data_IF_030747291697
#
_entry.id   IF_030747291697
#
_cell.length_a   1.000
_cell.length_b   1.000
_cell.length_c   1.000
_cell.angle_alpha   90.00
_cell.angle_beta   90.00
_cell.angle_gamma   90.00
#
_symmetry.space_group_name_H-M   'P 1'
#
loop_
_entity.id
_entity.type
_entity.pdbx_description
1 polymer ?
#
# COMPACT_ATOMS: atom_id res chain seq x y z
N UNK A 1 26.46 -5.80 0.32
CA UNK A 1 26.48 -4.57 -0.37
C UNK A 1 24.89 -3.79 0.24
N UNK A 2 24.68 -2.92 0.66
CA UNK A 2 23.07 -2.41 1.49
C UNK A 2 22.20 -1.98 0.04
N UNK A 3 20.90 -2.43 0.11
CA UNK A 3 20.25 -1.64 -0.71
C UNK A 3 19.41 -0.50 -0.67
N UNK A 4 18.93 0.18 -0.90
CA UNK A 4 17.84 1.28 -0.94
C UNK A 4 16.81 0.74 -0.46
N UNK A 5 16.00 1.09 0.32
CA UNK A 5 14.57 0.24 0.26
C UNK A 5 14.03 1.78 0.53
N UNK A 6 13.07 1.70 -0.18
CA UNK A 6 11.95 3.27 -0.44
C UNK A 6 10.42 2.44 0.14
N UNK A 7 9.48 2.83 1.35
CA UNK A 7 8.98 2.61 2.16
C UNK A 7 7.73 3.11 1.65
N UNK A 8 6.09 2.42 1.00
CA UNK A 8 5.30 3.14 0.48
C UNK A 8 4.29 2.46 1.37
N UNK A 9 3.56 3.33 2.51
CA UNK A 9 3.03 3.00 2.90
C UNK A 9 1.29 3.29 2.81
N UNK A 10 0.68 2.39 3.41
CA UNK A 10 -1.04 2.35 2.47
C UNK A 10 -1.82 3.40 3.00
N UNK A 11 -3.01 3.49 2.97
CA UNK A 11 -4.18 4.67 2.65
C UNK A 11 -4.32 4.36 4.67
N UNK A 12 -3.59 6.08 4.74
CA UNK A 12 -3.87 6.31 6.08
C UNK A 12 -2.70 5.94 7.31
N UNK A 13 -1.82 4.96 6.66
CA UNK A 13 -1.11 4.21 7.23
C UNK A 13 0.02 5.13 7.26
N UNK A 14 0.80 5.62 8.33
CA UNK A 14 2.35 5.86 8.48
C UNK A 14 3.75 5.48 8.33
N UNK A 15 4.49 5.60 8.69
CA UNK A 15 5.28 4.86 9.02
C UNK A 15 5.17 3.39 10.04
N UNK A 16 4.27 3.74 10.85
CA UNK A 16 3.90 2.85 11.71
C UNK A 16 3.52 1.61 11.58
N UNK A 17 3.15 0.93 10.07
CA UNK A 17 2.67 0.09 9.40
C UNK A 17 4.10 -1.08 9.53
N UNK A 18 5.01 -0.36 9.24
CA UNK A 18 6.43 -0.95 9.20
C UNK A 18 7.30 -1.64 10.18
N UNK A 19 6.95 -0.98 11.63
CA UNK A 19 7.44 -1.40 12.95
C UNK A 19 7.65 -1.98 13.20
N UNK A 20 6.90 -3.38 13.12
CA UNK A 20 7.57 -4.74 13.18
C UNK A 20 8.35 -5.35 12.30
N UNK A 21 8.36 -4.82 10.86
CA UNK A 21 9.36 -5.40 9.75
C UNK A 21 10.73 -5.06 10.28
N UNK A 22 11.24 -5.94 9.78
CA UNK A 22 13.27 -6.24 9.73
C UNK A 22 14.42 -6.16 8.26
N UNK A 23 14.78 -4.81 8.62
CA UNK A 23 15.49 -4.43 7.23
C UNK A 23 17.18 -4.36 7.71
N UNK A 24 17.73 -5.81 8.17
CA UNK A 24 19.25 -5.45 8.88
C UNK A 24 20.39 -5.48 7.41
N UNK A 25 19.77 -5.23 6.28
CA UNK A 25 20.89 -4.73 4.99
C UNK A 25 20.68 -3.74 4.16
N UNK A 26 19.19 -2.81 4.82
CA UNK A 26 18.95 -1.62 3.84
C UNK A 26 19.43 -0.46 4.63
N UNK A 27 19.20 0.40 3.37
CA UNK A 27 18.91 2.33 3.67
C UNK A 27 17.47 2.03 3.83
N UNK A 28 16.93 2.58 4.49
CA UNK A 28 15.20 2.82 4.75
C UNK A 28 15.10 4.22 4.43
N UNK A 29 14.20 4.09 3.32
CA UNK A 29 13.66 5.94 3.24
C UNK A 29 12.33 5.73 3.42
N UNK A 30 11.24 6.26 4.16
CA UNK A 30 9.72 6.40 4.30
C UNK A 30 9.37 7.47 3.13
N UNK A 31 8.70 7.19 2.04
CA UNK A 31 8.25 8.18 1.39
C UNK A 31 6.64 8.50 2.40
N UNK A 32 6.98 10.23 2.21
CA UNK A 32 6.41 10.82 2.81
C UNK A 32 5.44 11.20 1.35
N UNK A 33 4.06 11.29 1.57
CA UNK A 33 2.86 11.37 1.10
C UNK A 33 2.68 12.76 1.03
N UNK A 34 2.76 13.31 -0.74
CA UNK A 34 2.71 14.86 -0.94
C UNK A 34 1.32 15.16 -0.16
N UNK A 35 1.40 16.70 -0.18
CA UNK A 35 0.00 17.30 0.29
C UNK A 35 -1.09 17.34 -1.09
N UNK A 36 -2.17 16.43 -0.81
CA UNK A 36 -3.41 16.65 -2.14
C UNK A 36 -4.54 17.03 -1.72
N UNK A 37 -5.03 18.58 -2.70
CA UNK A 37 -5.91 19.16 -2.89
C UNK A 37 -7.14 18.12 -3.67
N UNK A 38 -8.24 18.57 -3.62
CA UNK A 38 -9.40 18.28 -4.84
C UNK A 38 -8.56 18.34 -6.24
N UNK A 39 -7.91 19.28 -6.36
CA UNK A 39 -7.32 19.37 -8.21
C UNK A 39 -5.74 18.86 -8.05
N UNK A 40 -5.84 18.08 -7.37
CA UNK A 40 -4.26 17.37 -7.29
C UNK A 40 -4.18 16.48 -8.69
N UNK A 41 -3.27 16.39 -9.15
CA UNK A 41 -3.47 15.32 -10.61
C UNK A 41 -2.58 14.42 -10.19
N UNK A 42 -3.14 13.02 -10.55
CA UNK A 42 -2.32 11.78 -10.37
C UNK A 42 -0.36 11.94 -10.96
N UNK A 43 0.06 12.56 -11.86
CA UNK A 43 1.15 13.02 -12.57
C UNK A 43 1.49 14.14 -11.53
N UNK A 44 1.26 14.96 -10.79
CA UNK A 44 1.43 15.87 -9.96
C UNK A 44 2.63 15.12 -8.60
N UNK A 45 1.44 14.47 -8.21
CA UNK A 45 0.98 13.81 -7.28
C UNK A 45 2.71 12.14 -7.33
N UNK A 46 2.53 12.33 -7.77
CA UNK A 46 3.99 10.95 -8.75
C UNK A 46 5.18 11.46 -8.97
N UNK A 47 5.24 13.06 -9.42
CA UNK A 47 6.68 13.85 -10.29
C UNK A 47 7.13 13.59 -8.58
N UNK A 48 6.29 14.30 -7.27
CA UNK A 48 7.18 15.12 -6.06
C UNK A 48 7.34 13.61 -5.39
N UNK A 49 6.42 12.78 -4.87
CA UNK A 49 6.71 11.04 -4.83
C UNK A 49 8.30 10.84 -5.67
N UNK A 50 8.37 10.77 -6.79
CA UNK A 50 9.47 10.37 -7.86
C UNK A 50 10.73 11.12 -7.52
N UNK A 51 10.82 12.78 -7.01
CA UNK A 51 11.81 13.60 -6.57
C UNK A 51 12.51 12.66 -5.13
N UNK A 52 12.12 12.02 -4.50
CA UNK A 52 12.17 11.28 -3.02
C UNK A 52 13.32 10.60 -3.11
N UNK A 53 13.49 9.91 -4.90
CA UNK A 53 13.83 8.64 -4.84
C UNK A 53 15.21 9.05 -5.82
N UNK A 54 16.70 9.14 -5.29
CA UNK A 54 17.64 9.77 -4.89
C UNK A 54 18.73 8.64 -6.34
N UNK A 55 18.87 7.75 -5.98
CA UNK A 55 18.99 6.57 -6.73
C UNK A 55 18.89 5.98 -8.23
N UNK A 56 19.44 5.48 -8.86
CA UNK A 56 19.20 4.24 -9.88
C UNK A 56 19.55 2.84 -9.70
N UNK A 57 20.40 2.24 -8.98
CA UNK A 57 20.94 1.13 -8.72
C UNK A 57 20.66 0.66 -7.73
N UNK A 58 20.04 -0.36 -7.38
CA UNK A 58 19.39 -0.95 -5.85
C UNK A 58 18.84 -0.62 -5.42
N UNK A 59 17.43 -0.07 -5.72
CA UNK A 59 16.38 0.69 -5.09
C UNK A 59 15.62 -0.98 -5.03
N UNK A 60 15.39 -0.66 -4.37
CA UNK A 60 14.00 -1.65 -3.83
C UNK A 60 12.53 -0.81 -3.21
N UNK A 61 11.44 -1.25 -3.86
CA UNK A 61 10.34 -0.33 -3.64
C UNK A 61 9.41 -1.38 -3.02
N UNK A 62 8.91 -1.05 -1.75
CA UNK A 62 7.96 -1.82 -1.22
C UNK A 62 6.48 -1.25 -1.14
N UNK A 63 5.80 -0.84 -1.13
CA UNK A 63 4.58 -0.73 -1.08
C UNK A 63 3.76 -1.72 -0.18
N UNK A 64 2.57 -0.99 0.67
CA UNK A 64 1.38 -1.81 1.03
C UNK A 64 -0.04 -0.92 0.80
N UNK A 65 -1.06 -2.04 0.66
CA UNK A 65 -2.00 -1.38 0.41
C UNK A 65 -2.16 -1.09 -0.82
N UNK A 66 -2.41 0.83 -0.59
CA UNK A 66 -2.72 1.94 -1.47
C UNK A 66 -1.23 2.24 -1.51
N UNK A 67 -0.20 2.16 -0.96
CA UNK A 67 1.29 2.36 -1.24
C UNK A 67 1.59 1.63 -2.18
N UNK A 68 1.20 0.17 -2.25
CA UNK A 68 1.78 -0.51 -3.08
C UNK A 68 1.58 -0.33 -4.76
N UNK A 69 -0.30 0.36 -5.01
CA UNK A 69 -0.57 0.82 -6.14
C UNK A 69 0.33 1.99 -6.21
N UNK A 70 1.01 2.69 -5.51
CA UNK A 70 1.76 3.93 -6.07
C UNK A 70 3.05 3.90 -6.85
N UNK A 71 3.62 2.76 -5.70
CA UNK A 71 5.08 1.99 -6.13
C UNK A 71 4.93 1.27 -6.88
N UNK A 72 3.51 0.64 -7.77
CA UNK A 72 3.98 -0.13 -9.24
C UNK A 72 3.99 1.23 -9.59
N UNK A 73 2.66 2.70 -9.91
CA UNK A 73 3.27 3.58 -11.07
C UNK A 73 4.41 3.98 -11.10
N UNK A 74 5.05 4.25 -9.58
CA UNK A 74 6.87 4.80 -9.25
C UNK A 74 7.81 3.71 -10.62
N UNK A 75 7.88 2.53 -9.86
CA UNK A 75 8.57 1.84 -10.87
C UNK A 75 8.12 1.98 -12.38
N UNK A 76 7.24 1.88 -12.78
CA UNK A 76 7.20 2.03 -14.07
C UNK A 76 7.91 3.37 -14.83
N UNK A 77 8.28 4.76 -13.97
CA UNK A 77 8.98 5.68 -14.37
C UNK A 77 10.56 5.65 -13.79
N UNK A 78 10.78 4.46 -12.87
CA UNK A 78 12.05 4.97 -12.04
C UNK A 78 12.43 3.02 -12.17
N UNK A 79 13.69 2.62 -12.83
CA UNK A 79 14.78 2.00 -12.47
C UNK A 79 14.35 1.19 -10.72
N UNK A 80 13.96 -0.17 -10.47
CA UNK A 80 13.66 -0.48 -9.49
C UNK A 80 14.31 -1.97 -9.87
N UNK A 81 15.18 -2.63 -8.75
CA UNK A 81 15.49 -3.79 -8.86
C UNK A 81 14.80 -4.67 -8.90
N UNK A 82 14.33 -4.73 -7.37
CA UNK A 82 13.18 -5.15 -6.83
C UNK A 82 11.80 -4.42 -6.33
N UNK A 83 10.55 -4.74 -7.00
CA UNK A 83 9.43 -4.52 -6.39
C UNK A 83 8.35 -5.64 -5.31
N UNK A 84 8.22 -4.84 -4.03
CA UNK A 84 7.28 -5.69 -3.23
C UNK A 84 6.11 -5.13 -2.86
N UNK A 85 4.97 -5.94 -3.30
CA UNK A 85 3.41 -5.64 -2.81
C UNK A 85 3.23 -6.50 -2.16
N UNK A 86 2.87 -5.66 -1.00
CA UNK A 86 1.86 -5.91 0.44
C UNK A 86 0.56 -6.07 0.27
N UNK A 87 -0.23 -6.87 0.52
CA UNK A 87 -1.69 -6.70 0.42
C UNK A 87 -2.62 -5.38 -0.37
N UNK A 88 -2.64 -5.45 -1.55
CA UNK A 88 -2.67 -4.92 -2.59
C UNK A 88 -2.72 -6.07 -4.14
N UNK A 89 -4.14 -4.92 -4.71
CA UNK A 89 -3.53 -5.45 -6.16
C UNK A 89 -2.29 -5.59 -7.31
N UNK A 90 -1.93 -6.16 -8.08
CA UNK A 90 -1.01 -6.26 -8.91
C UNK A 90 -1.65 -6.03 -10.48
N UNK A 91 -2.85 -6.40 -10.71
CA UNK A 91 -3.82 -6.47 -12.06
C UNK A 91 -5.23 -5.75 -11.42
N UNK A 92 -5.66 -5.22 -12.49
CA UNK A 92 -6.81 -4.31 -12.89
C UNK A 92 -7.44 -5.47 -12.11
N UNK A 93 -7.90 -6.56 -12.53
CA UNK A 93 -8.67 -7.13 -12.57
C UNK A 93 -9.25 -7.69 -11.10
N UNK A 94 -8.49 -7.50 -9.84
CA UNK A 94 -7.84 -7.62 -8.47
C UNK A 94 -8.37 -6.61 -7.96
N UNK A 95 -8.62 -5.66 -8.41
CA UNK A 95 -9.47 -4.47 -7.68
C UNK A 95 -10.84 -4.88 -7.68
N UNK A 96 -11.33 -4.84 -6.39
CA UNK A 96 -12.84 -5.04 -6.26
C UNK A 96 -14.14 -3.97 -7.22
N UNK A 97 -14.79 -4.79 -7.77
CA UNK A 97 -15.86 -3.92 -8.76
C UNK A 97 -16.58 -2.81 -8.15
N UNK A 98 -16.89 -3.00 -6.24
CA UNK A 98 -17.57 -2.39 -5.65
C UNK A 98 -17.07 -0.65 -5.67
N UNK A 99 -15.46 -0.74 -5.77
CA UNK A 99 -14.73 0.43 -5.98
C UNK A 99 -15.19 0.94 -7.41
N UNK A 100 -15.11 0.57 -8.57
CA UNK A 100 -14.98 0.72 -9.50
C UNK A 100 -16.50 1.59 -9.65
N UNK A 101 -17.56 1.50 -9.67
CA UNK A 101 -18.90 1.67 -9.44
C UNK A 101 -18.35 3.08 -9.09
N UNK A 102 -20.17 3.69 -10.31
CA UNK A 102 -20.90 4.96 -10.15
C UNK A 102 -21.13 5.22 -8.27
N UNK A 103 -21.36 4.07 -7.59
CA UNK A 103 -22.13 4.08 -6.13
C UNK A 103 -21.33 4.64 -5.11
N UNK A 104 -19.89 3.91 -5.61
CA UNK A 104 -19.11 4.26 -4.25
C UNK A 104 -18.25 5.43 -4.67
N UNK A 105 -18.24 6.06 -5.67
CA UNK A 105 -17.99 7.71 -5.91
C UNK A 105 -18.86 8.49 -5.57
N UNK A 106 -20.25 8.03 -5.72
CA UNK A 106 -21.07 9.12 -4.94
C UNK A 106 -21.19 8.97 -3.27
N UNK A 107 -21.26 8.00 -2.59
CA UNK A 107 -20.26 7.36 -1.41
C UNK A 107 -19.15 8.04 -1.31
N UNK A 108 -18.57 8.01 -1.93
CA UNK A 108 -17.40 8.65 -1.30
C UNK A 108 -17.77 10.31 -1.02
N UNK A 109 -18.13 10.68 -2.20
CA UNK A 109 -18.13 12.24 -2.68
C UNK A 109 -18.99 12.87 -1.49
N UNK A 110 -20.25 12.28 -1.20
CA UNK A 110 -21.46 12.53 0.18
C UNK A 110 -21.20 12.13 1.73
N UNK A 111 -19.77 11.45 1.57
CA UNK A 111 -19.42 10.90 2.99
C UNK A 111 -18.70 12.20 3.56
N UNK A 112 -19.39 12.56 4.77
CA UNK A 112 -18.73 13.41 5.54
C UNK A 112 -17.09 13.42 6.14
N UNK A 113 -16.20 14.46 6.06
CA UNK A 113 -15.05 13.67 6.14
C UNK A 113 -14.57 13.22 7.66
N UNK A 114 -15.59 13.66 8.76
CA UNK A 114 -15.26 13.58 10.06
C UNK A 114 -15.71 11.65 9.88
N UNK A 115 -16.12 11.14 9.09
CA UNK A 115 -16.70 9.55 9.34
C UNK A 115 -15.45 8.49 8.33
N UNK A 116 -15.03 9.69 7.60
CA UNK A 116 -13.45 9.00 6.75
C UNK A 116 -12.61 8.60 7.50
N UNK A 117 -12.29 9.38 8.61
CA UNK A 117 -10.84 9.27 9.85
C UNK A 117 -11.32 8.88 10.97
N UNK A 118 -12.74 8.30 11.09
CA UNK A 118 -13.01 7.64 12.21
C UNK A 118 -12.84 6.42 12.62
N UNK A 119 -12.10 5.78 13.24
CA UNK A 119 -11.61 4.59 13.41
C UNK A 119 -12.84 3.80 14.03
N UNK A 120 -13.70 2.75 13.81
CA UNK A 120 -14.94 1.78 13.81
C UNK A 120 -14.46 0.45 13.77
N UNK A 121 -15.57 -0.21 14.45
CA UNK A 121 -15.74 -2.21 14.00
C UNK A 121 -15.68 -2.53 12.28
N UNK A 122 -16.29 -1.36 11.54
CA UNK A 122 -16.29 -1.51 10.49
C UNK A 122 -14.93 -1.89 9.30
N UNK A 123 -14.00 -0.66 10.10
CA UNK A 123 -12.94 -0.59 9.64
C UNK A 123 -11.89 -1.41 9.83
N UNK A 124 -12.02 -2.00 11.19
CA UNK A 124 -11.19 -3.06 11.66
C UNK A 124 -11.66 -4.77 10.96
N UNK A 125 -13.24 -4.65 10.73
CA UNK A 125 -13.20 -5.86 10.00
C UNK A 125 -12.92 -5.85 8.49
N UNK A 126 -13.21 -4.58 7.72
CA UNK A 126 -12.59 -5.07 6.42
C UNK A 126 -10.91 -4.90 6.52
N UNK A 127 -10.17 -4.21 7.48
CA UNK A 127 -9.08 -4.18 7.21
C UNK A 127 -8.17 -5.88 7.92
N UNK A 128 -9.37 -6.83 8.09
CA UNK A 128 -9.05 -8.31 8.62
C UNK A 128 -8.17 -8.61 10.30
N UNK A 129 -8.20 -6.89 10.88
CA UNK A 129 -7.69 -6.61 11.99
C UNK A 129 -8.54 -7.88 13.39
N UNK A 130 -7.51 -8.86 14.01
CA UNK A 130 -7.75 -9.18 15.11
C UNK A 130 -7.29 -9.07 16.29
N UNK A 131 -5.89 -8.41 16.27
CA UNK A 131 -5.58 -8.16 17.78
C UNK A 131 -5.92 -6.52 18.53
N UNK A 132 -6.04 -6.34 19.65
CA UNK A 132 -6.21 -5.55 20.16
C UNK A 132 -4.98 -4.05 19.87
N UNK A 133 -3.55 -4.72 19.63
CA UNK A 133 -2.85 -3.71 19.67
C UNK A 133 -2.94 -3.51 17.86
N UNK A 134 -3.66 -4.81 17.26
CA UNK A 134 -3.97 -4.12 15.80
C UNK A 134 -4.69 -3.33 15.14
N UNK A 135 -5.82 -3.60 16.55
CA UNK A 135 -6.83 -2.57 16.46
C UNK A 135 -6.47 -0.79 16.68
N UNK A 136 -5.52 -0.92 17.94
CA UNK A 136 -5.07 0.42 18.51
C UNK A 136 -4.56 0.68 17.48
N UNK A 137 -3.24 0.33 16.93
CA UNK A 137 -2.50 1.12 16.00
C UNK A 137 -3.36 1.44 14.57
N UNK A 138 -4.07 0.47 14.00
CA UNK A 138 -5.24 0.95 12.69
C UNK A 138 -6.06 2.36 13.06
N UNK A 139 -6.40 2.08 14.52
CA UNK A 139 -7.00 3.10 14.74
C UNK A 139 -6.95 4.36 14.88
N UNK A 140 -5.15 4.42 15.30
CA UNK A 140 -4.19 5.92 15.32
C UNK A 140 -4.03 6.08 14.06
N UNK A 141 -3.77 5.18 12.88
CA UNK A 141 -3.37 5.90 12.20
C UNK A 141 -4.27 6.11 11.36
N UNK A 142 -5.60 6.06 11.05
CA UNK A 142 -6.93 6.37 10.26
C UNK A 142 -7.32 7.93 10.97
N UNK A 143 -6.94 8.00 12.32
CA UNK A 143 -7.37 9.05 13.17
C UNK A 143 -6.48 10.10 12.69
N UNK A 144 -5.18 10.27 12.39
CA UNK A 144 -4.09 11.03 12.25
C UNK A 144 -4.21 11.49 10.50
N UNK A 145 -5.18 10.45 9.64
CA UNK A 145 -5.14 10.55 8.59
C UNK A 145 -5.94 11.69 7.54
N UNK A 146 -6.09 12.45 6.73
CA UNK A 146 -6.13 13.72 6.37
C UNK A 146 -7.31 13.39 5.56
N UNK A 147 -8.89 13.66 5.81
CA UNK A 147 -10.07 12.99 4.87
C UNK A 147 -9.63 13.47 3.24
N UNK A 148 -9.28 14.21 3.16
CA UNK A 148 -9.12 14.79 2.10
C UNK A 148 -7.93 13.68 1.10
N UNK A 149 -7.36 13.22 1.87
CA UNK A 149 -6.10 12.26 1.27
C UNK A 149 -6.89 11.11 1.09
N UNK A 150 -7.46 10.83 1.82
CA UNK A 150 -8.17 9.91 1.55
C UNK A 150 -8.89 9.49 0.94
N UNK A 151 -10.16 10.39 0.80
CA UNK A 151 -10.85 10.67 -0.91
C UNK A 151 -10.11 10.74 -1.92
N UNK A 152 -8.88 11.49 -1.87
CA UNK A 152 -7.84 11.62 -3.04
C UNK A 152 -7.86 10.18 -3.56
N UNK A 153 -6.90 9.33 -2.54
CA UNK A 153 -6.24 7.82 -3.08
C UNK A 153 -7.61 6.95 -2.71
N UNK A 154 -8.71 7.06 -2.43
CA UNK A 154 -9.58 6.20 -2.97
C UNK A 154 -10.19 6.41 -4.61
N UNK A 155 -9.94 8.16 -4.87
CA UNK A 155 -10.40 8.48 -6.78
C UNK A 155 -9.10 8.00 -6.83
N UNK A 156 -8.28 7.79 -6.93
CA UNK A 156 -6.65 7.33 -7.59
C UNK A 156 -6.79 5.81 -7.79
N UNK A 157 -7.53 5.46 -6.75
CA UNK A 157 -7.22 3.43 -6.50
C UNK A 157 -8.91 3.16 -7.78
N UNK A 158 -9.85 4.30 -7.57
CA UNK A 158 -10.89 4.06 -8.83
C UNK A 158 -10.13 3.85 -10.31
N UNK A 159 -9.47 5.24 -10.28
CA UNK A 159 -8.37 5.39 -11.87
C UNK A 159 -7.32 4.93 -12.04
N UNK A 160 -6.86 3.75 -11.10
CA UNK A 160 -5.42 2.73 -11.00
C UNK A 160 -5.23 2.06 -12.51
N UNK A 161 -4.70 2.18 -12.72
CA UNK A 161 -4.40 1.36 -14.80
C UNK A 161 -3.08 0.59 -14.06
N UNK A 162 -2.79 -0.82 -14.74
CA UNK A 162 -1.42 -1.43 -14.10
C UNK A 162 -0.03 -1.16 -14.90
N UNK A 163 0.75 0.01 -14.40
CA UNK A 163 1.65 0.36 -15.34
C UNK A 163 2.39 -0.64 -15.74
N UNK A 164 3.26 -0.21 -17.06
CA UNK A 164 4.74 -0.82 -17.08
C UNK A 164 5.39 -1.16 -16.51
N UNK A 165 5.73 -2.70 -15.85
CA UNK A 165 6.54 -3.03 -15.10
C UNK A 165 8.22 -3.49 -15.52
N UNK A 166 8.10 -3.49 -17.06
CA UNK A 166 9.19 -4.24 -17.97
C UNK A 166 10.79 -3.97 -17.48
N UNK A 167 11.05 -2.72 -16.84
CA UNK A 167 12.52 -2.36 -16.40
C UNK A 167 12.16 -3.00 -14.89
N UNK A 168 11.71 -3.31 -14.07
CA UNK A 168 11.49 -4.01 -12.54
C UNK A 168 12.01 -5.56 -13.40
N UNK A 169 13.03 -5.94 -12.10
CA UNK A 169 13.45 -7.43 -12.68
C UNK A 169 12.92 -8.31 -11.54
N UNK A 170 12.74 -8.19 -10.44
CA UNK A 170 11.81 -8.54 -9.19
C UNK A 170 10.61 -8.33 -8.59
N UNK A 171 9.09 -8.76 -8.72
CA UNK A 171 8.40 -8.30 -8.36
C UNK A 171 7.74 -9.68 -7.32
N UNK A 172 7.69 -9.42 -6.58
CA UNK A 172 7.34 -10.45 -5.47
C UNK A 172 6.07 -9.67 -4.95
N UNK A 173 5.18 -10.66 -4.89
CA UNK A 173 3.82 -10.25 -3.67
C UNK A 173 3.76 -10.85 -2.20
N UNK A 174 3.33 -10.02 -1.33
CA UNK A 174 2.82 -10.95 0.22
C UNK A 174 1.18 -10.23 0.21
N UNK A 175 0.22 -11.58 0.35
CA UNK A 175 -0.54 -11.03 0.51
C UNK A 175 -1.80 -12.45 1.75
N UNK A 176 -2.41 -11.80 2.93
CA UNK A 176 -3.17 -12.05 3.35
C UNK A 176 -4.12 -13.39 2.98
N UNK A 177 -4.42 -14.31 3.62
CA UNK A 177 -5.09 -15.26 3.18
C UNK A 177 -6.70 -14.65 3.32
N UNK A 178 -6.90 -14.02 4.29
CA UNK A 178 -7.88 -13.32 4.54
C UNK A 178 -8.36 -12.07 4.28
N UNK A 179 -7.65 -11.00 3.55
CA UNK A 179 -8.18 -10.06 3.29
C UNK A 179 -9.33 -10.02 2.56
N UNK A 180 -9.82 -8.42 3.29
CA UNK A 180 -11.14 -8.16 2.86
C UNK A 180 -11.12 -6.83 1.69
N UNK A 181 -9.93 -6.17 1.77
CA UNK A 181 -9.70 -4.84 0.85
C UNK A 181 -9.57 -5.47 -0.56
N UNK A 182 -8.86 -6.67 -0.47
CA UNK A 182 -7.78 -7.38 -1.97
C UNK A 182 -8.73 -8.70 -1.66
N UNK A 183 -10.06 -8.97 -1.80
CA UNK A 183 -9.85 -10.58 -1.61
C UNK A 183 -9.52 -11.54 -2.88
N UNK A 184 -9.45 -10.94 -4.04
CA UNK A 184 -9.65 -12.17 -4.97
C UNK A 184 -8.10 -11.62 -6.15
N UNK A 185 -7.02 -12.29 -5.79
CA UNK A 185 -5.83 -11.97 -5.95
C UNK A 185 -5.39 -12.97 -6.80
N UNK A 186 -4.34 -13.15 -7.72
CA UNK A 186 -4.12 -14.18 -8.88
C UNK A 186 -2.97 -14.74 -8.04
N UNK A 187 -2.87 -16.13 -7.96
CA UNK A 187 -2.03 -17.02 -7.04
C UNK A 187 -0.68 -16.95 -8.34
N UNK A 188 0.12 -15.93 -8.70
CA UNK A 188 0.91 -16.01 -9.51
C UNK A 188 2.50 -17.10 -8.44
N UNK A 189 3.25 -17.41 -8.90
CA UNK A 189 4.44 -18.22 -8.73
C UNK A 189 5.88 -17.26 -7.59
N UNK A 190 5.32 -15.95 -7.68
CA UNK A 190 5.84 -14.66 -7.14
C UNK A 190 5.23 -14.49 -5.68
N UNK A 191 3.54 -14.88 -5.59
CA UNK A 191 3.02 -14.89 -4.59
C UNK A 191 3.36 -15.73 -3.19
N UNK A 192 3.29 -14.95 -2.27
CA UNK A 192 3.28 -15.83 -1.04
C UNK A 192 2.32 -15.30 0.01
N UNK A 193 1.46 -16.08 0.12
CA UNK A 193 0.62 -15.96 0.69
C UNK A 193 0.67 -16.06 2.73
N UNK A 194 0.02 -15.58 3.86
CA UNK A 194 0.82 -15.68 4.74
C UNK A 194 -0.76 -15.44 5.74
N UNK A 195 -0.65 -16.07 6.69
CA UNK A 195 -2.08 -15.85 7.56
C UNK A 195 -2.24 -14.31 8.32
N UNK A 196 -3.99 -14.06 8.56
CA UNK A 196 -4.21 -12.81 8.81
C UNK A 196 -5.24 -12.05 7.73
N UNK A 197 -5.34 -10.80 7.20
CA UNK A 197 -5.87 -10.68 6.12
C UNK A 197 -5.17 -9.19 5.67
N UNK A 198 -5.63 -8.29 5.30
CA UNK A 198 -5.76 -6.63 5.07
C UNK A 198 -4.21 -6.25 5.54
N UNK A 199 -4.48 -6.07 7.00
CA UNK A 199 -3.18 -6.18 7.80
C UNK A 199 -2.51 -6.88 8.65
N UNK A 200 -1.76 -7.90 7.58
CA UNK A 200 -1.16 -8.76 8.02
C UNK A 200 0.37 -8.48 7.98
N UNK A 201 1.11 -7.19 7.13
CA UNK A 201 2.03 -6.45 7.54
C UNK A 201 2.61 -6.37 8.93
N UNK A 202 1.57 -5.98 10.14
CA UNK A 202 1.53 -5.74 11.33
C UNK A 202 1.23 -6.82 11.93
N UNK A 203 -0.21 -7.85 11.63
CA UNK A 203 -0.28 -8.61 12.73
C UNK A 203 0.47 -9.78 12.47
N UNK A 204 1.10 -10.10 11.34
CA UNK A 204 1.79 -11.33 10.75
C UNK A 204 2.84 -11.26 10.50
N UNK A 205 3.67 -10.19 10.69
CA UNK A 205 4.53 -9.42 10.90
C UNK A 205 6.01 -11.07 10.90
N UNK A 206 5.96 -11.38 11.14
CA UNK A 206 7.02 -12.82 11.24
C UNK A 206 7.02 -13.62 10.07
N UNK A 207 5.67 -14.05 9.62
CA UNK A 207 6.13 -14.48 8.23
C UNK A 207 6.03 -13.79 7.27
N UNK A 208 5.80 -12.30 7.09
CA UNK A 208 6.13 -11.07 5.93
C UNK A 208 7.51 -10.95 6.20
N UNK A 209 8.08 -11.15 7.23
CA UNK A 209 9.48 -11.12 7.35
C UNK A 209 10.69 -12.13 6.67
N UNK A 210 9.97 -13.37 6.95
CA UNK A 210 10.47 -14.55 6.77
C UNK A 210 11.01 -14.54 4.91
N UNK A 211 9.45 -13.55 4.03
CA UNK A 211 9.51 -13.73 3.21
C UNK A 211 10.38 -12.65 2.68
N UNK A 212 10.82 -11.46 3.26
CA UNK A 212 11.40 -10.48 2.66
C UNK A 212 13.20 -10.41 3.36
N UNK A 213 13.48 -11.63 3.75
CA UNK A 213 14.30 -12.03 4.49
C UNK A 213 14.97 -12.96 3.04
N UNK A 214 14.32 -13.45 2.28
CA UNK A 214 14.51 -14.29 0.75
C UNK A 214 14.93 -13.68 0.27
N UNK A 215 14.06 -11.91 -0.06
CA UNK A 215 14.58 -11.79 -1.37
C UNK A 215 14.94 -10.16 -0.93
N UNK A 216 15.43 -10.19 0.43
CA UNK A 216 16.86 -8.69 0.22
C UNK A 216 17.96 -8.81 1.39
#
# INVERSE_FOLDING_TARGET
MKHNLYLFSGLGADERVFARLKFPRCNIRHIKWPRVTNGTSKELFLSEIKAQIITKKKNVLLGVSFGALVAQDIASAVSAETLIVISSATEQAEIPRFYKGSLAKFVLRMMPNRLLNKPNFLINHMFSVQTNDGQKTLGDIIRDTDPTFIRWAIAYLQQWQKPNLSTVKHIYRIHGEGDRIFPNVNAAPETSFVHGGHFAIYETADEVNRCLKLWL
#
